data_IF_765485448537
#
_entry.id   IF_765485448537
#
_cell.length_a   1.000
_cell.length_b   1.000
_cell.length_c   1.000
_cell.angle_alpha   90.00
_cell.angle_beta   90.00
_cell.angle_gamma   90.00
#
_symmetry.space_group_name_H-M   'P 1'
#
loop_
_entity.id
_entity.type
_entity.pdbx_description
1 polymer ?
#
# COMPACT_ATOMS: atom_id res chain seq x y z
N UNK A 1 -18.98 -6.18 -14.30
CA UNK A 1 -17.48 -5.96 -14.70
C UNK A 1 -17.33 -7.37 -13.81
N UNK A 2 -16.43 -8.08 -14.33
CA UNK A 2 -15.38 -8.69 -13.82
C UNK A 2 -14.16 -8.25 -12.95
N UNK A 3 -13.76 -8.78 -11.99
CA UNK A 3 -12.09 -8.17 -11.68
C UNK A 3 -11.16 -8.32 -12.44
N UNK A 4 -11.00 -8.83 -13.53
CA UNK A 4 -10.07 -9.11 -14.55
C UNK A 4 -10.32 -8.41 -15.78
N UNK A 5 -11.55 -7.87 -15.65
CA UNK A 5 -11.85 -6.77 -17.08
C UNK A 5 -11.47 -5.33 -15.92
N UNK A 6 -11.47 -5.28 -15.34
CA UNK A 6 -11.57 -3.92 -14.39
C UNK A 6 -10.16 -4.22 -14.20
N UNK A 7 -8.77 -4.74 -14.48
CA UNK A 7 -7.57 -4.94 -13.71
C UNK A 7 -6.92 -4.35 -15.59
N UNK A 8 -7.95 -5.19 -16.57
CA UNK A 8 -7.45 -4.84 -17.79
C UNK A 8 -7.59 -3.10 -18.21
N UNK A 9 -9.10 -2.93 -17.95
CA UNK A 9 -9.32 -1.33 -17.93
C UNK A 9 -8.34 -0.30 -17.28
N UNK A 10 -7.94 -0.45 -16.48
CA UNK A 10 -6.78 0.05 -15.40
C UNK A 10 -5.54 0.65 -15.64
N UNK A 11 -5.23 -0.83 -16.65
CA UNK A 11 -3.87 -0.94 -16.89
C UNK A 11 -4.02 0.13 -18.67
N UNK A 12 -4.68 -0.22 -19.25
CA UNK A 12 -5.09 1.03 -20.05
C UNK A 12 -4.81 2.59 -19.71
N UNK A 13 -5.82 2.60 -18.98
CA UNK A 13 -5.75 4.46 -18.30
C UNK A 13 -4.52 4.68 -18.10
N UNK A 14 -3.44 3.87 -16.85
CA UNK A 14 -2.44 4.10 -16.91
C UNK A 14 -1.24 4.14 -18.14
N UNK A 15 -1.28 3.42 -19.26
CA UNK A 15 -0.05 3.80 -20.19
C UNK A 15 -0.96 5.05 -20.95
N UNK A 16 -1.87 6.11 -20.62
CA UNK A 16 -2.42 7.22 -21.47
C UNK A 16 -1.48 8.39 -20.69
N UNK A 17 -0.60 8.13 -19.12
CA UNK A 17 0.45 8.86 -18.37
C UNK A 17 1.45 8.57 -18.06
N UNK A 18 2.03 10.16 -18.42
CA UNK A 18 3.59 10.36 -18.73
C UNK A 18 4.17 9.67 -16.94
N UNK A 19 5.61 9.34 -16.65
CA UNK A 19 6.31 9.09 -15.89
C UNK A 19 6.07 10.77 -14.94
N UNK A 20 5.96 11.77 -15.48
CA UNK A 20 5.97 13.37 -14.82
C UNK A 20 4.72 13.53 -14.41
N UNK A 21 3.76 13.02 -14.88
CA UNK A 21 2.11 13.37 -14.20
C UNK A 21 1.89 12.17 -13.18
N UNK A 22 2.71 11.11 -13.13
CA UNK A 22 2.54 10.32 -11.86
C UNK A 22 3.28 10.70 -11.01
N UNK A 23 4.59 10.77 -11.32
CA UNK A 23 5.15 11.93 -10.30
C UNK A 23 5.02 12.52 -9.30
N UNK A 24 4.23 13.54 -10.04
CA UNK A 24 3.82 14.91 -10.01
C UNK A 24 1.99 14.50 -8.86
N UNK A 25 1.25 13.57 -8.97
CA UNK A 25 0.37 12.86 -8.67
C UNK A 25 0.63 12.21 -7.98
N UNK A 26 1.76 11.83 -7.42
CA UNK A 26 2.30 10.71 -6.13
C UNK A 26 2.37 11.87 -5.11
N UNK A 27 3.59 12.86 -5.59
CA UNK A 27 3.82 14.14 -4.66
C UNK A 27 3.22 14.83 -4.02
N UNK A 28 1.78 15.09 -4.69
CA UNK A 28 0.30 15.57 -3.82
C UNK A 28 0.02 14.60 -2.96
N UNK A 29 -0.15 13.31 -3.40
CA UNK A 29 -0.46 12.29 -2.71
C UNK A 29 0.55 11.66 -1.28
N UNK A 30 1.44 12.39 -1.05
CA UNK A 30 2.70 11.79 -0.33
C UNK A 30 2.68 12.82 1.00
N UNK A 31 2.29 14.18 0.30
CA UNK A 31 1.50 15.59 0.83
C UNK A 31 0.87 15.24 2.00
N UNK A 32 -0.61 14.46 1.36
CA UNK A 32 -1.97 14.50 1.91
C UNK A 32 -1.44 13.27 3.03
N UNK A 33 -0.91 12.50 2.45
CA UNK A 33 -0.44 11.52 3.64
C UNK A 33 0.31 11.84 4.83
N UNK A 34 1.26 12.85 4.77
CA UNK A 34 2.05 13.21 5.81
C UNK A 34 1.19 14.70 6.19
N UNK A 35 0.31 15.02 6.18
CA UNK A 35 -0.68 15.84 6.76
C UNK A 35 -1.91 15.30 7.24
N UNK A 36 -2.05 14.20 7.29
CA UNK A 36 -3.47 12.98 7.23
C UNK A 36 -3.06 13.10 9.19
N UNK A 37 -4.15 13.39 10.00
CA UNK A 37 -4.40 13.23 11.42
C UNK A 37 -3.94 11.80 11.82
N UNK A 38 -4.85 10.90 11.37
CA UNK A 38 -3.99 9.33 11.35
C UNK A 38 -2.96 9.09 11.12
N UNK A 39 -2.57 9.43 10.28
CA UNK A 39 -0.33 9.29 9.76
C UNK A 39 0.24 9.88 10.71
N UNK A 40 -0.29 11.18 11.11
CA UNK A 40 0.77 11.87 12.32
C UNK A 40 0.62 11.43 13.52
N UNK A 41 -0.80 10.79 13.93
CA UNK A 41 -0.93 10.33 15.50
C UNK A 41 -0.62 8.68 15.51
N UNK A 42 -0.34 7.72 14.30
CA UNK A 42 0.12 6.53 14.27
C UNK A 42 1.44 6.44 15.02
N UNK A 43 2.23 5.88 15.42
CA UNK A 43 3.43 5.37 15.61
C UNK A 43 3.94 4.40 15.23
N UNK A 44 2.90 3.14 14.78
CA UNK A 44 3.41 1.90 14.17
C UNK A 44 2.77 1.56 13.02
N UNK A 45 3.12 2.04 11.78
CA UNK A 45 2.69 2.05 10.42
C UNK A 45 3.33 0.90 9.18
N UNK A 46 2.13 0.14 8.94
CA UNK A 46 2.74 -0.79 7.83
C UNK A 46 2.35 -0.06 6.07
N UNK A 47 3.71 0.49 5.68
CA UNK A 47 3.71 0.71 4.49
C UNK A 47 3.84 -0.33 3.50
N UNK A 48 3.73 -0.27 1.94
CA UNK A 48 4.12 -0.73 1.26
C UNK A 48 5.76 -0.27 0.06
N UNK A 49 6.50 -0.90 -0.53
CA UNK A 49 7.89 -0.11 -0.86
C UNK A 49 7.42 -0.53 -2.38
N UNK A 50 6.65 0.93 -3.09
CA UNK A 50 6.23 1.15 -4.23
C UNK A 50 6.80 0.85 -5.55
N UNK A 51 6.38 0.24 -6.24
CA UNK A 51 6.77 -0.31 -7.62
C UNK A 51 6.68 0.82 -8.77
N UNK A 52 7.53 1.00 -9.87
CA UNK A 52 7.37 2.51 -10.19
C UNK A 52 6.21 2.23 -11.29
N UNK A 53 5.16 1.85 -11.38
CA UNK A 53 3.75 2.14 -11.53
C UNK A 53 2.63 2.56 -10.46
N UNK A 54 3.31 2.15 -9.39
CA UNK A 54 2.50 2.96 -8.10
C UNK A 54 2.65 4.09 -7.46
N UNK A 55 1.70 4.71 -6.66
CA UNK A 55 2.32 5.85 -6.07
C UNK A 55 3.33 5.58 -5.48
N UNK A 56 4.54 6.83 -5.35
CA UNK A 56 5.82 6.77 -4.90
C UNK A 56 5.86 6.72 -3.24
N UNK A 57 5.97 5.48 -2.76
CA UNK A 57 5.87 5.52 -1.43
C UNK A 57 7.16 5.98 -0.78
N UNK A 58 8.49 5.96 -1.93
CA UNK A 58 9.80 5.94 -1.08
C UNK A 58 10.10 6.99 0.22
N UNK A 59 9.79 8.09 -0.62
CA UNK A 59 9.89 9.01 0.06
C UNK A 59 8.84 9.57 1.73
N UNK A 60 8.17 8.79 1.40
CA UNK A 60 6.82 9.01 3.08
C UNK A 60 7.53 8.15 3.53
N UNK A 61 7.84 6.77 3.04
CA UNK A 61 8.59 5.85 4.56
C UNK A 61 9.92 6.67 4.89
N UNK A 62 10.59 6.92 4.27
CA UNK A 62 11.64 7.73 5.27
C UNK A 62 11.61 8.79 5.50
N UNK A 63 10.05 9.62 5.09
CA UNK A 63 10.29 11.05 6.29
C UNK A 63 9.73 10.51 7.54
N UNK A 64 8.50 9.62 7.31
CA UNK A 64 7.88 8.94 8.51
C UNK A 64 9.33 7.90 9.70
N UNK A 65 10.25 7.59 8.79
CA UNK A 65 10.99 6.58 9.48
C UNK A 65 11.80 7.86 10.15
N UNK A 66 12.09 8.97 9.63
CA UNK A 66 13.08 9.74 10.48
C UNK A 66 12.16 11.12 11.67
N UNK A 67 11.18 10.49 11.40
CA UNK A 67 9.71 11.46 12.75
C UNK A 67 9.70 10.34 13.63
N UNK A 68 10.92 9.17 14.12
CA UNK A 68 10.68 8.67 14.98
C UNK A 68 10.04 7.25 15.04
N UNK A 69 8.93 6.70 13.74
CA UNK A 69 7.78 6.09 14.18
C UNK A 69 8.42 4.51 13.48
N UNK A 70 7.60 3.52 14.13
CA UNK A 70 8.24 2.20 13.66
C UNK A 70 7.64 2.09 12.45
N UNK A 71 8.33 2.07 11.64
CA UNK A 71 7.91 1.61 10.26
C UNK A 71 8.04 0.04 9.52
N UNK A 72 6.82 -0.44 9.32
CA UNK A 72 7.41 -1.77 8.57
C UNK A 72 7.19 -2.12 7.29
N UNK A 73 7.62 -3.22 6.71
CA UNK A 73 7.42 -3.34 5.06
C UNK A 73 7.29 -4.72 5.01
N UNK A 74 6.37 -4.93 4.16
CA UNK A 74 6.24 -6.59 3.93
C UNK A 74 7.37 -7.20 3.20
N UNK A 75 7.86 -8.55 3.48
CA UNK A 75 8.23 -9.32 2.70
C UNK A 75 7.02 -10.49 2.25
N UNK A 76 7.67 -10.70 0.56
CA UNK A 76 6.36 -11.57 0.15
C UNK A 76 6.69 -12.92 0.04
N UNK A 77 6.04 -13.94 0.66
CA UNK A 77 6.56 -15.19 1.25
C UNK A 77 5.59 -15.65 0.16
N UNK A 78 5.54 -17.57 0.00
CA UNK A 78 4.59 -18.21 -0.96
C UNK A 78 3.49 -17.82 -1.39
N UNK A 79 2.61 -17.63 0.57
CA UNK A 79 1.48 -17.68 0.06
C UNK A 79 0.92 -16.51 0.79
N UNK A 80 2.10 -15.78 1.53
CA UNK A 80 1.72 -14.72 2.95
C UNK A 80 2.61 -13.69 2.68
N UNK A 81 2.07 -12.58 3.66
CA UNK A 81 3.53 -10.97 3.95
C UNK A 81 3.85 -11.67 4.95
N UNK A 82 5.53 -11.83 5.18
CA UNK A 82 6.21 -11.37 6.43
C UNK A 82 6.31 -10.09 7.13
N UNK A 83 6.38 -9.37 8.25
CA UNK A 83 6.11 -8.47 8.11
C UNK A 83 7.59 -8.23 9.04
N UNK A 84 8.57 -7.31 8.33
CA UNK A 84 9.90 -6.94 9.19
C UNK A 84 9.60 -5.07 9.33
N UNK A 85 10.59 -5.08 10.00
CA UNK A 85 11.14 -3.58 10.33
C UNK A 85 11.75 -3.15 9.65
N UNK A 86 11.51 -1.47 9.35
CA UNK A 86 11.97 -0.68 8.45
C UNK A 86 13.65 -0.01 8.89
N UNK A 87 15.24 -0.35 9.07
CA UNK A 87 15.72 0.59 9.08
C UNK A 87 16.37 1.48 8.51
N UNK A 88 15.86 1.90 7.68
CA UNK A 88 16.75 3.09 6.36
C UNK A 88 17.04 2.38 5.28
N UNK A 89 17.84 2.93 4.34
CA UNK A 89 17.48 2.71 2.17
C UNK A 89 18.63 1.43 2.60
N UNK A 90 19.45 1.70 3.46
CA UNK A 90 20.58 1.04 3.44
C UNK A 90 20.01 -0.62 3.72
N UNK A 91 19.07 -1.32 4.66
CA UNK A 91 18.68 -2.18 4.81
C UNK A 91 17.94 -2.61 4.11
N UNK A 92 18.00 -2.60 2.98
CA UNK A 92 16.39 -2.76 2.10
C UNK A 92 17.41 -3.52 1.03
N UNK A 93 16.80 -5.19 0.46
CA UNK A 93 17.43 -6.01 -0.63
C UNK A 93 16.67 -6.07 -1.63
N UNK A 94 16.95 -7.03 -2.51
CA UNK A 94 16.00 -7.06 -3.62
C UNK A 94 15.73 -8.29 -3.49
N UNK A 95 13.86 -8.19 -3.10
CA UNK A 95 13.13 -9.61 -3.00
C UNK A 95 13.10 -10.34 -4.09
N UNK A 96 12.27 -11.55 -3.99
CA UNK A 96 12.34 -12.49 -4.99
C UNK A 96 11.54 -12.11 -6.07
N UNK A 97 10.22 -11.94 -5.78
CA UNK A 97 8.94 -11.21 -6.57
C UNK A 97 8.99 -10.23 -6.81
N UNK A 98 9.10 -9.95 -7.93
CA UNK A 98 8.91 -8.42 -9.19
C UNK A 98 10.28 -7.76 -8.59
N UNK A 99 11.49 -8.03 -8.33
CA UNK A 99 12.12 -7.03 -7.88
C UNK A 99 12.17 -5.97 -7.17
N UNK A 100 11.18 -6.35 -5.83
CA UNK A 100 10.60 -5.31 -5.13
C UNK A 100 12.29 -5.20 -3.94
N UNK A 101 12.64 -4.00 -3.59
CA UNK A 101 13.30 -3.98 -2.30
C UNK A 101 12.27 -4.50 -1.19
N UNK A 102 12.56 -5.38 -0.57
CA UNK A 102 12.26 -5.71 1.01
C UNK A 102 13.46 -5.84 2.22
N UNK A 103 12.68 -5.17 3.32
CA UNK A 103 13.42 -4.86 4.20
C UNK A 103 14.14 -6.35 5.24
N UNK A 104 15.38 -6.06 5.68
CA UNK A 104 15.82 -6.77 6.26
C UNK A 104 16.23 -7.03 7.93
N UNK A 105 15.36 -6.04 8.31
CA UNK A 105 15.74 -5.62 9.53
C UNK A 105 14.43 -6.77 10.09
N UNK A 106 14.39 -7.12 12.04
CA UNK A 106 13.94 -8.06 12.42
C UNK A 106 12.22 -8.28 11.90
N UNK A 107 11.73 -9.72 12.14
CA UNK A 107 10.11 -9.88 12.03
C UNK A 107 9.43 -9.22 13.38
N UNK A 108 8.48 -8.48 12.79
CA UNK A 108 7.99 -7.84 13.37
C UNK A 108 5.93 -8.82 13.97
N UNK A 109 6.52 -9.43 15.15
CA UNK A 109 5.00 -10.17 15.28
C UNK A 109 4.47 -9.62 16.25
N UNK A 110 4.38 -8.74 16.71
CA UNK A 110 3.36 -8.14 17.48
C UNK A 110 2.22 -7.21 16.62
N UNK A 111 1.77 -8.20 15.69
CA UNK A 111 0.63 -7.27 14.66
C UNK A 111 -0.58 -6.38 15.22
N UNK A 112 -1.02 -7.31 16.61
CA UNK A 112 -1.65 -6.18 17.32
C UNK A 112 -1.65 -4.72 17.63
N UNK A 113 0.02 -4.28 17.77
CA UNK A 113 0.12 -3.39 17.65
C UNK A 113 0.34 -2.38 16.28
N UNK A 114 -0.09 -2.94 15.29
CA UNK A 114 -0.03 -2.26 14.00
C UNK A 114 -1.47 -1.14 14.26
N UNK A 115 -0.87 0.30 13.87
CA UNK A 115 -2.05 1.18 14.48
C UNK A 115 -2.65 1.33 12.58
N UNK A 116 -1.82 1.48 12.23
CA UNK A 116 -2.50 1.98 10.70
C UNK A 116 -1.51 1.11 9.10
N UNK A 117 -2.27 0.95 8.19
CA UNK A 117 -1.65 -0.17 7.32
C UNK A 117 -1.93 1.00 5.45
N UNK A 118 -1.12 1.31 5.17
CA UNK A 118 -0.98 2.09 4.19
C UNK A 118 -1.15 0.98 2.90
N UNK A 119 -2.59 0.83 2.03
CA UNK A 119 -2.58 -0.56 1.18
C UNK A 119 -2.52 -0.25 0.12
N UNK A 120 -1.87 -0.95 -0.99
CA UNK A 120 -1.87 -1.03 -2.47
C UNK A 120 -2.76 -1.23 -2.81
N UNK A 121 -3.03 -0.84 -4.33
CA UNK A 121 -3.94 -1.45 -4.88
C UNK A 121 -4.12 -1.27 -6.72
N UNK A 122 -4.76 -1.87 -7.65
CA UNK A 122 -4.71 -1.59 -8.80
C UNK A 122 -6.16 -0.06 -9.16
N UNK A 123 -7.30 -0.68 -7.99
CA UNK A 123 -8.78 0.58 -8.38
C UNK A 123 -8.87 0.35 -7.25
N UNK A 124 -9.78 1.27 -6.70
CA UNK A 124 -10.38 1.47 -5.26
C UNK A 124 -11.88 2.66 -5.77
N UNK A 125 -12.82 2.40 -4.65
CA UNK A 125 -14.30 3.23 -5.42
C UNK A 125 -14.08 3.62 -3.82
N UNK A 126 -15.28 4.97 -3.93
CA UNK A 126 -15.74 5.62 -3.02
C UNK A 126 -16.31 4.97 -1.60
N UNK A 127 -16.40 3.21 -1.64
CA UNK A 127 -16.94 2.93 -0.63
C UNK A 127 -16.19 1.63 0.01
N UNK A 128 -14.94 2.25 -0.32
CA UNK A 128 -13.12 1.48 0.40
C UNK A 128 -13.18 -0.04 -0.31
N UNK A 129 -13.99 -0.44 -1.09
CA UNK A 129 -13.63 -1.40 -1.84
C UNK A 129 -12.18 -1.32 -3.12
N UNK A 130 -11.93 -2.39 -2.54
CA UNK A 130 -9.77 -2.31 -3.43
C UNK A 130 -10.01 -3.48 -4.27
N UNK A 131 -9.35 -3.71 -5.31
CA UNK A 131 -8.86 -4.35 -6.22
C UNK A 131 -7.44 -4.30 -6.30
N UNK A 132 -6.81 -5.85 -6.09
CA UNK A 132 -5.70 -6.07 -6.14
C UNK A 132 -5.21 -6.69 -7.15
N UNK A 133 -3.94 -7.31 -7.02
CA UNK A 133 -3.31 -8.00 -8.37
C UNK A 133 -3.91 -9.24 -8.63
N UNK A 134 -4.61 -9.86 -7.39
CA UNK A 134 -4.85 -10.82 -7.64
C UNK A 134 -4.36 -12.18 -6.96
N UNK A 135 -3.57 -11.82 -6.19
CA UNK A 135 -2.66 -13.07 -4.78
C UNK A 135 -3.32 -13.09 -4.21
N UNK A 136 -3.89 -12.33 -3.63
CA UNK A 136 -5.15 -12.12 -2.27
C UNK A 136 -4.00 -12.03 -0.94
N UNK A 137 -2.83 -11.92 -1.37
CA UNK A 137 -2.22 -11.45 -0.08
C UNK A 137 -2.02 -10.10 0.92
N UNK A 138 -2.90 -9.36 0.77
CA UNK A 138 -3.45 -7.94 1.43
C UNK A 138 -4.50 -7.84 2.13
N UNK A 139 -5.89 -9.12 1.38
CA UNK A 139 -6.69 -9.51 2.00
C UNK A 139 -6.81 -10.37 2.98
N UNK A 140 -5.69 -11.71 2.67
CA UNK A 140 -5.54 -12.16 4.06
C UNK A 140 -4.90 -11.57 5.26
N UNK A 141 -3.65 -10.62 4.80
CA UNK A 141 -2.81 -9.93 5.71
C UNK A 141 -4.00 -9.14 6.70
N UNK A 142 -4.69 -8.48 5.98
CA UNK A 142 -5.60 -7.65 6.81
C UNK A 142 -6.63 -8.55 7.77
N UNK A 143 -6.39 -9.25 7.07
CA UNK A 143 -7.82 -10.13 8.68
C UNK A 143 -6.90 -9.89 9.52
N UNK A 144 -5.67 -10.25 9.45
CA UNK A 144 -5.20 -10.40 11.03
C UNK A 144 -4.84 -9.25 11.73
N UNK A 145 -4.74 -7.88 11.19
CA UNK A 145 -5.09 -6.67 11.55
C UNK A 145 -5.79 -5.75 11.78
N UNK A 146 -7.63 -6.32 12.63
CA UNK A 146 -8.71 -5.54 12.28
C UNK A 146 -8.78 -4.55 13.25
N UNK A 147 -7.74 -3.86 14.26
CA UNK A 147 -7.72 -3.24 14.61
C UNK A 147 -7.35 -1.97 14.24
N UNK A 148 -6.12 -1.99 12.53
CA UNK A 148 -5.32 -1.20 12.57
C UNK A 148 -6.55 0.11 11.30
N UNK A 149 -6.24 0.98 11.10
CA UNK A 149 -6.73 1.94 10.09
C UNK A 149 -6.07 2.02 8.77
N UNK A 150 -7.05 1.49 7.91
CA UNK A 150 -6.76 0.77 6.40
C UNK A 150 -7.17 1.94 5.41
N UNK A 151 -5.68 2.33 5.05
CA UNK A 151 -5.39 3.50 3.88
C UNK A 151 -5.30 3.46 2.84
N UNK A 152 -5.88 3.71 1.46
CA UNK A 152 -5.44 3.25 0.10
C UNK A 152 -5.09 4.71 -0.24
N UNK A 153 -3.86 4.37 -0.89
CA UNK A 153 -3.26 5.38 -1.62
C UNK A 153 -3.73 5.05 -3.04
N UNK A 154 -4.15 6.03 -3.74
CA UNK A 154 -5.06 6.06 -5.47
C UNK A 154 -4.65 7.22 -6.19
N UNK A 155 -3.96 7.01 -7.34
CA UNK A 155 -3.96 8.15 -7.66
C UNK A 155 -5.71 8.37 -8.57
N UNK A 156 -5.69 9.35 -9.56
CA UNK A 156 -7.02 9.73 -10.34
C UNK A 156 -7.76 8.97 -10.78
N UNK A 157 -6.94 8.11 -11.89
CA UNK A 157 -6.83 7.22 -13.31
C UNK A 157 -7.71 5.53 -12.20
N UNK A 158 -7.19 5.56 -10.83
CA UNK A 158 -7.49 3.93 -10.21
C UNK A 158 -8.66 3.87 -9.62
N UNK A 159 -9.46 5.52 -9.38
CA UNK A 159 -10.59 5.62 -8.75
C UNK A 159 -12.17 4.94 -9.70
N UNK A 160 -12.69 4.19 -9.81
CA UNK A 160 -13.94 3.58 -10.00
C UNK A 160 -15.36 3.75 -9.58
N UNK A 161 -16.12 3.79 -10.13
CA UNK A 161 -17.43 3.64 -9.13
C UNK A 161 -17.89 2.86 -8.39
N UNK A 162 -17.31 2.02 -9.08
CA UNK A 162 -18.12 0.36 -8.52
C UNK A 162 -16.56 -0.55 -8.90
N UNK A 163 -16.10 -1.32 -7.50
CA UNK A 163 -15.18 -2.37 -7.33
C UNK A 163 -16.23 -3.97 -7.17
N UNK A 164 -15.84 -4.54 -8.04
CA UNK A 164 -16.01 -6.24 -7.77
C UNK A 164 -15.38 -6.40 -6.95
N UNK A 165 -16.72 -7.39 -5.91
CA UNK A 165 -16.11 -7.65 -4.49
C UNK A 165 -16.53 -8.97 -4.18
N UNK A 166 -15.37 -9.41 -3.46
CA UNK A 166 -16.35 -10.85 -2.87
C UNK A 166 -16.42 -11.02 -1.43
N UNK A 167 -16.82 -11.87 -0.53
CA UNK A 167 -17.05 -12.00 0.43
C UNK A 167 -15.59 -11.77 1.54
N UNK A 168 -14.25 -12.52 0.93
CA UNK A 168 -13.62 -12.55 1.48
C UNK A 168 -12.67 -11.35 1.40
N UNK A 169 -12.85 -10.36 0.74
CA UNK A 169 -12.13 -8.72 0.14
C UNK A 169 -12.41 -8.04 1.27
N UNK A 170 -11.17 -7.35 1.91
CA UNK A 170 -11.18 -6.08 3.03
C UNK A 170 -11.32 -5.18 2.39
N UNK A 171 -12.51 -4.22 3.18
CA UNK A 171 -12.43 -2.94 2.71
C UNK A 171 -11.43 -1.88 3.37
N UNK A 172 -11.64 -0.97 2.59
CA UNK A 172 -10.41 0.01 3.17
C UNK A 172 -11.22 0.99 4.00
N UNK A 173 -10.36 1.93 5.21
CA UNK A 173 -11.35 2.27 5.83
C UNK A 173 -11.68 4.15 5.29
N UNK A 174 -10.89 4.17 4.23
CA UNK A 174 -10.18 5.39 3.33
C UNK A 174 -9.66 5.36 2.11
N UNK A 175 -9.68 6.27 1.17
CA UNK A 175 -8.90 6.25 0.12
C UNK A 175 -8.50 8.06 -0.01
N UNK A 176 -7.47 7.93 -0.01
CA UNK A 176 -6.82 9.51 -0.66
C UNK A 176 -7.18 9.42 -1.80
#
# INVERSE_FOLDING_TARGET
MRKDELRHEINLRKRQLTREELREQSLLLVNKALSHPRVNAAQTILLYYSMPDEVHTHELINTLYKQGKTILLPVTLENSLEIRRYEGQKSLKEGRAFHIMEPTGNVFSSLDKIELVIVPGLSFDLKGNRLGRGKGYYDRFLKLVPQAYKLGLCFDFQKVDAVPVEDYDIKMDEIL
#
